data_IF_932450585109
#
_entry.id   IF_932450585109
#
_cell.length_a   1.000
_cell.length_b   1.000
_cell.length_c   1.000
_cell.angle_alpha   90.00
_cell.angle_beta   90.00
_cell.angle_gamma   90.00
#
_symmetry.space_group_name_H-M   'P 1'
#
loop_
_entity.id
_entity.type
_entity.pdbx_description
1 polymer ?
#
# COMPACT_ATOMS: atom_id res chain seq x y z
N UNK A 1 -58.52 32.22 -17.97
CA UNK A 1 -57.03 32.10 -17.79
C UNK A 1 -56.63 31.13 -17.91
N UNK A 2 -55.79 30.77 -19.39
CA UNK A 2 -55.29 30.12 -19.97
C UNK A 2 -53.81 29.21 -19.47
N UNK A 3 -54.04 28.26 -18.98
CA UNK A 3 -52.93 26.96 -18.96
C UNK A 3 -51.79 27.40 -20.18
N UNK A 4 -50.50 27.72 -19.71
CA UNK A 4 -49.21 27.70 -21.04
C UNK A 4 -49.06 26.08 -20.61
N UNK A 5 -49.22 25.31 -21.57
CA UNK A 5 -49.09 24.01 -21.78
C UNK A 5 -47.18 24.31 -22.49
N UNK A 6 -45.97 23.71 -21.20
CA UNK A 6 -44.96 23.52 -21.73
C UNK A 6 -44.96 22.60 -23.21
N UNK A 7 -44.57 23.50 -24.35
CA UNK A 7 -44.08 22.87 -25.71
C UNK A 7 -42.88 21.79 -25.63
N UNK A 8 -42.77 20.29 -25.08
CA UNK A 8 -42.32 19.51 -25.41
C UNK A 8 -41.42 19.30 -26.34
N UNK A 9 -40.32 19.95 -27.03
CA UNK A 9 -39.69 19.79 -28.14
C UNK A 9 -39.33 18.54 -28.55
N UNK A 10 -40.10 17.99 -29.12
CA UNK A 10 -39.73 16.51 -30.18
C UNK A 10 -38.28 16.64 -30.89
N UNK A 11 -37.68 15.60 -30.45
CA UNK A 11 -35.98 15.72 -30.76
C UNK A 11 -36.25 14.89 -32.18
N UNK A 12 -35.89 15.48 -33.22
CA UNK A 12 -35.98 14.64 -34.61
C UNK A 12 -34.48 13.91 -35.04
N UNK A 13 -34.88 12.87 -35.51
CA UNK A 13 -33.84 11.94 -35.77
C UNK A 13 -33.29 12.72 -37.10
N UNK A 14 -32.23 13.41 -36.76
CA UNK A 14 -31.33 14.21 -37.89
C UNK A 14 -30.81 15.60 -37.04
N UNK A 15 -31.58 15.85 -36.43
CA UNK A 15 -31.29 17.37 -35.46
C UNK A 15 -29.39 17.33 -35.24
N UNK A 16 -28.54 18.14 -35.65
CA UNK A 16 -27.81 18.67 -34.94
C UNK A 16 -28.05 19.45 -33.48
N UNK A 17 -28.42 18.47 -32.94
CA UNK A 17 -28.67 19.17 -31.15
C UNK A 17 -27.25 18.97 -31.00
N UNK A 18 -26.00 20.06 -30.64
CA UNK A 18 -25.37 19.84 -30.49
C UNK A 18 -25.68 19.34 -28.17
N UNK A 19 -25.65 18.22 -28.00
CA UNK A 19 -25.14 17.29 -26.72
C UNK A 19 -24.48 17.98 -25.78
N UNK A 20 -25.06 19.10 -24.80
CA UNK A 20 -24.19 20.01 -23.78
C UNK A 20 -24.42 19.14 -22.79
N UNK A 21 -23.40 18.34 -22.14
CA UNK A 21 -23.11 18.16 -20.93
C UNK A 21 -22.10 19.09 -20.06
N UNK A 22 -23.07 19.02 -18.78
CA UNK A 22 -22.19 19.41 -17.47
C UNK A 22 -20.78 19.13 -17.23
N UNK A 23 -19.58 19.45 -17.05
CA UNK A 23 -18.50 19.10 -16.49
C UNK A 23 -18.64 18.87 -14.95
N UNK A 24 -17.94 17.72 -14.53
CA UNK A 24 -18.24 17.49 -13.42
C UNK A 24 -17.60 18.27 -11.88
N UNK A 25 -16.47 18.97 -12.53
CA UNK A 25 -15.43 20.04 -11.64
C UNK A 25 -16.06 20.95 -11.66
N UNK A 26 -16.41 21.83 -12.60
CA UNK A 26 -16.54 23.20 -12.88
C UNK A 26 -18.35 23.84 -12.76
N UNK A 27 -18.90 23.04 -13.28
CA UNK A 27 -20.45 22.88 -13.84
C UNK A 27 -20.68 23.31 -15.07
N UNK A 28 -19.30 23.83 -15.40
CA UNK A 28 -19.73 24.49 -16.97
C UNK A 28 -20.47 23.32 -17.83
N UNK A 29 -21.62 23.74 -18.95
CA UNK A 29 -21.37 22.71 -19.84
C UNK A 29 -20.42 23.25 -21.12
N UNK A 30 -20.58 21.78 -21.80
CA UNK A 30 -19.46 21.60 -22.89
C UNK A 30 -20.28 20.67 -23.59
N UNK A 31 -19.74 20.91 -25.12
CA UNK A 31 -20.54 20.55 -26.26
C UNK A 31 -19.35 19.54 -26.44
N UNK A 32 -19.67 18.68 -27.26
CA UNK A 32 -19.24 16.84 -28.21
C UNK A 32 -17.94 17.50 -27.96
N UNK A 33 -17.46 18.31 -28.58
CA UNK A 33 -15.75 18.60 -28.87
C UNK A 33 -15.04 19.13 -28.11
N UNK A 34 -15.18 19.87 -27.02
CA UNK A 34 -14.66 20.11 -25.74
C UNK A 34 -14.36 19.09 -24.34
N UNK A 35 -15.14 17.98 -24.79
CA UNK A 35 -15.61 16.92 -23.99
C UNK A 35 -14.39 15.99 -23.16
N UNK A 36 -13.89 15.62 -22.17
CA UNK A 36 -12.95 14.31 -21.85
C UNK A 36 -13.78 13.59 -21.17
N UNK A 37 -13.56 12.61 -21.48
CA UNK A 37 -14.85 11.39 -20.68
C UNK A 37 -13.98 10.06 -20.23
N UNK A 38 -13.97 10.24 -18.79
CA UNK A 38 -13.60 9.51 -18.14
C UNK A 38 -14.17 8.59 -17.47
N UNK A 39 -14.01 7.52 -17.03
CA UNK A 39 -14.53 6.36 -16.11
C UNK A 39 -14.47 6.76 -14.60
N UNK A 40 -15.58 7.26 -14.01
CA UNK A 40 -15.73 7.48 -12.77
C UNK A 40 -15.68 5.57 -11.87
N UNK A 41 -15.48 5.75 -10.20
CA UNK A 41 -15.64 4.25 -9.43
C UNK A 41 -17.14 3.33 -10.24
N UNK A 42 -17.83 3.92 -10.37
CA UNK A 42 -19.16 3.69 -10.43
C UNK A 42 -19.95 2.88 -12.12
N UNK A 43 -19.04 3.18 -12.72
CA UNK A 43 -18.43 2.92 -14.00
C UNK A 43 -19.32 3.62 -15.01
N UNK A 44 -19.55 5.02 -13.94
CA UNK A 44 -20.47 6.15 -14.79
C UNK A 44 -19.50 6.98 -15.80
N UNK A 45 -19.45 7.40 -17.19
CA UNK A 45 -19.16 8.45 -17.53
C UNK A 45 -19.51 9.32 -16.90
N UNK A 46 -18.11 10.24 -16.88
CA UNK A 46 -17.75 11.28 -15.72
C UNK A 46 -16.96 12.53 -17.09
N UNK A 47 -17.76 13.66 -17.20
CA UNK A 47 -17.19 14.29 -18.22
C UNK A 47 -16.27 15.71 -17.76
N UNK A 48 -15.61 16.34 -18.42
CA UNK A 48 -14.11 17.26 -18.12
C UNK A 48 -14.09 18.16 -19.04
N UNK A 49 -13.95 19.42 -19.02
CA UNK A 49 -13.54 20.35 -20.14
C UNK A 49 -12.09 20.48 -20.35
N UNK A 50 -11.82 21.33 -20.78
CA UNK A 50 -9.85 20.94 -21.48
C UNK A 50 -9.85 21.77 -19.86
N UNK A 51 -9.78 22.69 -19.38
CA UNK A 51 -8.90 23.77 -19.03
C UNK A 51 -8.94 22.97 -17.15
N UNK A 52 -10.55 22.45 -17.03
CA UNK A 52 -10.45 21.29 -15.84
C UNK A 52 -9.50 20.53 -15.67
N UNK A 53 -9.41 19.45 -17.06
CA UNK A 53 -8.27 18.42 -17.49
C UNK A 53 -6.82 18.99 -17.20
N UNK A 54 -6.32 19.90 -17.71
CA UNK A 54 -5.05 20.61 -18.04
C UNK A 54 -4.93 20.85 -16.08
N UNK A 55 -5.86 21.83 -15.13
CA UNK A 55 -5.56 21.84 -13.95
C UNK A 55 -5.03 20.72 -13.32
N UNK A 56 -6.11 19.67 -13.25
CA UNK A 56 -5.92 18.08 -12.66
C UNK A 56 -4.54 17.16 -13.07
N UNK A 57 -4.42 17.44 -14.55
CA UNK A 57 -2.80 16.36 -14.86
C UNK A 57 -1.51 17.47 -14.51
N UNK A 58 -2.13 18.82 -14.15
CA UNK A 58 -1.02 19.72 -13.33
C UNK A 58 -1.12 19.26 -12.48
N UNK A 59 -2.10 19.02 -11.41
CA UNK A 59 -1.71 18.78 -9.85
C UNK A 59 -1.69 17.11 -9.70
N UNK A 60 -1.59 16.48 -10.66
CA UNK A 60 -1.18 14.95 -10.91
C UNK A 60 0.20 15.19 -11.16
N UNK A 61 0.70 15.67 -11.85
CA UNK A 61 2.17 15.90 -12.76
C UNK A 61 3.08 16.62 -11.48
N UNK A 62 2.43 17.33 -10.86
CA UNK A 62 3.07 18.17 -8.95
C UNK A 62 2.99 16.88 -8.03
N UNK A 63 2.15 15.88 -8.02
CA UNK A 63 2.20 14.91 -7.20
C UNK A 63 3.37 13.81 -7.43
N UNK A 64 3.92 13.76 -8.57
CA UNK A 64 5.06 13.15 -8.88
C UNK A 64 6.78 13.63 -8.71
N UNK A 65 6.54 15.07 -8.98
CA UNK A 65 7.53 15.83 -8.92
C UNK A 65 8.46 16.19 -7.47
N UNK A 66 9.53 15.91 -8.21
CA UNK A 66 11.18 16.23 -6.54
C UNK A 66 9.89 15.31 -5.28
N UNK A 67 9.98 14.23 -5.43
CA UNK A 67 9.83 13.49 -3.68
C UNK A 67 10.77 13.47 -3.25
N UNK A 68 10.60 13.89 -1.82
CA UNK A 68 12.09 13.84 -0.86
C UNK A 68 12.04 12.42 0.02
N UNK A 69 12.95 11.74 -1.09
CA UNK A 69 13.24 10.35 -0.51
C UNK A 69 13.75 10.03 0.31
N UNK A 70 14.71 10.86 1.11
CA UNK A 70 15.73 11.00 2.28
C UNK A 70 14.74 10.50 3.54
N UNK A 71 13.65 11.47 3.31
CA UNK A 71 12.52 11.78 4.72
C UNK A 71 11.89 10.84 4.17
N UNK A 72 11.41 10.59 3.00
CA UNK A 72 10.73 8.93 3.36
C UNK A 72 11.17 7.97 3.84
N UNK A 73 12.41 7.65 3.75
CA UNK A 73 13.30 6.58 4.17
C UNK A 73 13.42 6.41 5.48
N UNK A 74 13.47 7.45 6.22
CA UNK A 74 13.52 7.81 7.29
C UNK A 74 12.18 7.44 8.18
N UNK A 75 11.29 8.47 7.49
CA UNK A 75 9.84 7.85 8.21
C UNK A 75 9.59 6.61 7.86
N UNK A 76 9.51 5.67 6.83
CA UNK A 76 9.29 4.63 6.37
C UNK A 76 9.73 3.51 7.29
N UNK A 77 11.21 3.71 7.17
CA UNK A 77 11.94 2.75 8.35
C UNK A 77 11.99 2.33 9.99
N UNK A 78 11.16 4.05 10.03
CA UNK A 78 10.51 4.41 11.63
C UNK A 78 9.34 3.74 11.76
N UNK A 79 9.05 3.70 10.58
CA UNK A 79 7.13 3.31 10.66
C UNK A 79 7.85 1.58 10.82
N UNK A 80 8.37 1.18 10.03
CA UNK A 80 8.86 -0.27 9.89
C UNK A 80 9.59 -0.84 11.29
N UNK A 81 10.36 0.21 11.67
CA UNK A 81 10.80 -0.30 13.24
C UNK A 81 9.54 -0.64 13.85
N UNK A 82 9.03 0.32 14.18
CA UNK A 82 7.78 0.43 15.22
C UNK A 82 7.11 -0.51 15.07
N UNK A 83 6.36 -1.05 13.94
CA UNK A 83 5.34 -2.12 13.47
C UNK A 83 6.19 -3.50 13.74
N UNK A 84 7.05 -3.12 13.41
CA UNK A 84 7.75 -4.77 13.96
C UNK A 84 7.92 -4.91 15.20
N UNK A 85 8.24 -4.14 16.07
CA UNK A 85 8.07 -4.51 17.38
C UNK A 85 6.46 -4.69 17.95
N UNK A 86 6.05 -3.90 17.44
CA UNK A 86 4.40 -3.72 17.78
C UNK A 86 3.91 -5.14 17.07
N UNK A 87 4.21 -5.60 16.24
CA UNK A 87 3.48 -7.02 15.77
C UNK A 87 4.18 -7.98 16.89
N UNK A 88 5.77 -7.95 17.08
CA UNK A 88 6.36 -8.97 18.10
C UNK A 88 5.75 -8.85 19.75
N UNK A 89 5.70 -7.80 19.64
CA UNK A 89 4.58 -7.29 21.33
C UNK A 89 3.67 -8.30 21.47
N UNK A 90 2.77 -7.85 20.46
CA UNK A 90 1.40 -8.59 20.32
C UNK A 90 1.25 -10.04 20.47
N UNK A 91 1.98 -10.45 19.48
CA UNK A 91 2.29 -12.24 19.76
C UNK A 91 2.78 -12.74 20.77
N UNK A 92 3.85 -11.79 21.21
CA UNK A 92 4.43 -12.63 22.60
C UNK A 92 3.37 -12.03 24.16
N UNK A 93 2.54 -11.40 23.89
CA UNK A 93 1.39 -10.83 24.97
C UNK A 93 0.17 -11.67 24.80
N UNK A 94 -0.31 -12.20 23.64
CA UNK A 94 -1.49 -12.73 23.55
C UNK A 94 -1.53 -14.20 23.42
N UNK A 95 -0.17 -14.48 22.64
CA UNK A 95 0.06 -15.91 22.43
C UNK A 95 -0.43 -16.82 21.40
N UNK A 96 -0.82 -15.68 20.24
CA UNK A 96 -1.93 -15.47 18.48
C UNK A 96 -0.94 -14.70 17.90
N UNK A 97 -0.59 -15.76 16.50
CA UNK A 97 -0.05 -15.21 15.46
C UNK A 97 -1.17 -14.79 14.79
N UNK A 98 -1.39 -13.66 14.94
CA UNK A 98 -2.59 -13.10 14.23
C UNK A 98 -2.00 -12.21 12.83
N UNK A 99 -2.33 -13.11 11.52
CA UNK A 99 -1.80 -12.52 10.14
C UNK A 99 -2.50 -11.49 9.49
N UNK A 100 -3.60 -11.03 9.77
CA UNK A 100 -3.92 -9.71 9.76
C UNK A 100 -3.13 -8.11 10.42
N UNK A 101 -2.41 -8.53 10.97
CA UNK A 101 -1.65 -7.38 11.82
C UNK A 101 -0.13 -6.78 10.20
N UNK A 102 -0.09 -8.25 9.87
CA UNK A 102 0.74 -7.65 8.65
C UNK A 102 0.24 -7.12 7.65
N UNK A 103 -1.12 -7.29 7.16
CA UNK A 103 -1.69 -6.28 6.27
C UNK A 103 -1.35 -4.86 6.59
N UNK A 104 -2.30 -4.49 8.26
CA UNK A 104 -2.15 -3.38 8.70
C UNK A 104 -0.60 -2.57 8.85
N UNK A 105 0.86 -3.69 8.77
CA UNK A 105 1.79 -3.28 8.85
C UNK A 105 2.28 -2.55 7.55
N UNK A 106 2.01 -3.54 6.24
CA UNK A 106 2.28 -3.02 5.13
C UNK A 106 1.60 -1.92 4.84
N UNK A 107 0.12 -1.53 5.19
CA UNK A 107 -0.55 -0.36 4.97
C UNK A 107 0.17 1.29 5.39
N UNK A 108 0.52 0.55 7.54
CA UNK A 108 1.41 1.66 8.03
C UNK A 108 3.25 2.25 7.17
N UNK A 109 3.29 1.38 6.68
CA UNK A 109 4.84 1.46 5.95
C UNK A 109 4.72 2.19 4.58
N UNK A 110 3.48 1.73 3.41
CA UNK A 110 3.08 2.60 2.71
C UNK A 110 2.99 3.90 3.33
N UNK A 111 1.87 4.02 4.14
CA UNK A 111 1.45 5.86 4.10
C UNK A 111 2.53 6.60 4.75
N UNK A 112 3.47 5.36 5.95
CA UNK A 112 4.73 6.20 6.14
C UNK A 112 5.74 7.36 5.32
N UNK A 113 5.55 6.64 4.20
CA UNK A 113 6.10 6.65 2.46
C UNK A 113 6.06 7.99 2.11
N UNK A 114 4.74 7.62 1.50
CA UNK A 114 4.05 8.94 1.16
C UNK A 114 3.65 10.50 1.91
N UNK A 115 3.83 10.07 3.18
CA UNK A 115 3.53 11.16 4.03
C UNK A 115 5.35 11.78 4.39
N UNK A 116 6.34 10.96 4.68
CA UNK A 116 7.28 11.35 4.71
C UNK A 116 8.09 11.80 3.17
N UNK A 117 7.40 11.43 2.27
CA UNK A 117 7.50 12.09 0.75
C UNK A 117 7.17 13.63 0.70
N UNK A 118 6.40 14.18 1.62
CA UNK A 118 5.59 15.72 1.77
C UNK A 118 4.00 15.24 0.91
N UNK A 119 3.38 14.26 0.72
CA UNK A 119 2.13 13.63 -0.05
C UNK A 119 2.45 13.55 -1.29
N UNK A 120 3.76 13.59 -1.81
CA UNK A 120 4.53 12.86 -3.01
C UNK A 120 4.33 11.30 -3.71
N UNK A 121 4.23 11.20 -4.98
CA UNK A 121 3.65 9.41 -5.12
C UNK A 121 4.84 9.20 -6.29
N UNK A 122 5.09 7.98 -6.38
CA UNK A 122 5.98 7.30 -7.46
C UNK A 122 6.57 6.05 -7.34
N UNK A 123 7.06 5.57 -8.48
CA UNK A 123 7.25 4.48 -8.80
C UNK A 123 8.96 3.85 -7.43
N UNK A 124 9.65 4.83 -7.29
CA UNK A 124 10.62 4.67 -6.13
C UNK A 124 10.29 4.42 -4.95
N UNK A 125 9.13 5.08 -4.91
CA UNK A 125 8.75 5.20 -3.38
C UNK A 125 7.96 3.98 -3.13
N UNK A 126 7.14 3.36 -4.09
CA UNK A 126 6.82 2.21 -4.14
C UNK A 126 7.80 1.33 -3.70
N UNK A 127 8.39 0.79 -4.55
CA UNK A 127 9.95 -0.05 -4.23
C UNK A 127 10.67 -0.25 -3.06
N UNK A 128 10.78 1.23 -2.18
CA UNK A 128 11.10 1.01 -1.40
C UNK A 128 10.38 0.30 -0.25
N UNK A 129 8.72 1.25 -0.14
CA UNK A 129 7.69 0.84 0.53
C UNK A 129 7.82 -0.94 0.48
N UNK A 130 7.79 -1.91 -0.21
CA UNK A 130 7.89 -3.42 -0.78
C UNK A 130 8.58 -3.82 0.33
N UNK A 131 10.21 -3.68 -0.36
CA UNK A 131 11.36 -3.43 0.05
C UNK A 131 11.32 -3.50 1.73
N UNK A 132 10.88 -2.42 2.66
CA UNK A 132 10.89 -1.99 4.02
C UNK A 132 9.98 -2.86 4.21
N UNK A 133 8.94 -2.97 3.69
CA UNK A 133 7.38 -4.00 4.69
C UNK A 133 8.09 -5.34 4.28
N UNK A 134 8.91 -5.79 3.44
CA UNK A 134 9.76 -7.60 3.70
C UNK A 134 10.31 -7.43 4.39
N UNK A 135 11.73 -6.25 4.97
CA UNK A 135 12.62 -6.35 6.06
C UNK A 135 11.74 -6.86 7.10
N UNK A 136 10.53 -5.52 7.01
CA UNK A 136 9.98 -5.42 8.89
C UNK A 136 9.39 -6.88 8.97
N UNK A 137 8.69 -7.96 8.16
CA UNK A 137 7.94 -9.13 8.08
C UNK A 137 8.87 -9.77 8.28
N UNK A 138 10.21 -9.95 7.89
CA UNK A 138 11.52 -11.09 8.20
C UNK A 138 11.54 -11.05 9.41
N UNK A 139 11.86 -9.74 10.27
CA UNK A 139 12.35 -9.81 11.48
C UNK A 139 11.19 -9.45 12.47
N UNK A 140 10.49 -9.21 12.76
CA UNK A 140 9.05 -9.86 13.49
C UNK A 140 9.12 -11.43 13.18
N UNK A 141 8.83 -12.15 11.97
CA UNK A 141 8.88 -13.25 12.55
C UNK A 141 10.35 -13.77 13.16
N UNK A 142 10.93 -13.13 12.75
CA UNK A 142 12.81 -13.54 13.45
C UNK A 142 12.74 -13.25 15.10
N UNK A 143 12.06 -12.31 15.52
CA UNK A 143 11.91 -12.10 16.32
C UNK A 143 11.31 -13.25 17.34
N UNK A 144 9.99 -13.28 16.80
CA UNK A 144 9.06 -14.83 17.19
C UNK A 144 9.35 -15.57 16.91
N UNK A 145 10.33 -16.14 16.19
CA UNK A 145 10.52 -17.50 15.96
C UNK A 145 11.83 -17.77 17.49
N UNK A 146 12.50 -16.62 17.51
CA UNK A 146 13.89 -17.28 18.47
C UNK A 146 13.18 -16.50 19.99
N UNK A 147 11.81 -15.92 19.87
CA UNK A 147 11.70 -15.66 21.07
C UNK A 147 11.03 -17.23 21.85
N UNK A 148 10.51 -17.44 21.16
CA UNK A 148 9.42 -19.33 20.86
C UNK A 148 10.67 -20.42 20.95
N UNK A 149 11.75 -20.05 20.52
CA UNK A 149 12.72 -21.13 20.29
C UNK A 149 13.35 -21.19 21.83
N UNK A 150 13.70 -19.98 22.12
CA UNK A 150 14.53 -19.73 23.38
C UNK A 150 13.73 -19.92 24.40
N UNK A 151 12.68 -19.57 24.69
CA UNK A 151 11.96 -20.43 25.96
C UNK A 151 11.31 -22.18 26.08
N UNK A 152 11.58 -22.83 24.70
CA UNK A 152 11.53 -23.71 24.69
C UNK A 152 12.61 -24.76 25.32
N UNK A 153 13.98 -23.96 24.90
CA UNK A 153 15.20 -24.76 25.34
C UNK A 153 15.47 -24.17 26.66
N UNK A 154 14.75 -23.64 27.11
CA UNK A 154 14.91 -23.02 28.52
C UNK A 154 14.20 -23.89 29.60
N UNK A 155 13.17 -24.49 28.76
CA UNK A 155 12.30 -24.80 29.47
C UNK A 155 11.93 -26.64 29.94
N UNK A 156 12.47 -27.00 28.21
CA UNK A 156 12.65 -28.53 28.08
C UNK A 156 14.51 -28.64 28.52
N UNK A 157 15.22 -28.40 28.21
CA UNK A 157 16.35 -28.43 28.24
C UNK A 157 17.68 -27.89 29.15
N UNK A 158 16.72 -26.95 30.04
CA UNK A 158 17.13 -26.56 31.22
C UNK A 158 18.82 -25.35 30.51
N UNK A 159 19.00 -25.35 29.45
CA UNK A 159 19.33 -24.71 29.49
C UNK A 159 19.88 -22.82 29.08
N UNK A 160 20.39 -21.88 29.81
CA UNK A 160 19.68 -20.50 29.83
C UNK A 160 19.81 -19.82 28.45
N UNK A 161 19.27 -19.85 27.27
CA UNK A 161 19.74 -19.30 25.83
C UNK A 161 18.55 -17.75 25.58
N UNK A 162 19.28 -16.70 25.53
CA UNK A 162 18.43 -15.74 25.27
C UNK A 162 18.33 -15.44 23.57
N UNK A 163 16.70 -15.36 23.36
CA UNK A 163 16.69 -14.63 21.52
C UNK A 163 17.66 -13.99 21.45
N UNK A 164 18.51 -12.90 21.73
CA UNK A 164 20.03 -12.61 21.13
C UNK A 164 20.79 -13.46 20.70
N UNK A 165 21.14 -14.59 21.87
CA UNK A 165 21.93 -15.09 21.15
C UNK A 165 21.71 -16.13 20.15
N UNK A 166 20.78 -16.59 20.04
CA UNK A 166 20.26 -17.29 18.83
C UNK A 166 19.95 -16.44 17.61
N UNK A 167 19.66 -15.12 17.18
CA UNK A 167 20.01 -14.43 16.27
C UNK A 167 21.47 -14.15 15.93
N UNK A 168 22.23 -13.68 17.17
CA UNK A 168 23.61 -13.56 16.92
C UNK A 168 24.22 -14.58 16.45
N UNK A 169 24.03 -15.62 16.61
CA UNK A 169 24.78 -17.14 16.43
C UNK A 169 24.23 -17.67 14.65
N UNK A 170 22.81 -16.72 14.11
CA UNK A 170 22.56 -16.91 12.85
C UNK A 170 23.24 -15.54 12.15
N UNK A 171 23.70 -14.73 12.50
CA UNK A 171 24.36 -13.91 11.73
C UNK A 171 25.59 -13.73 11.82
N UNK A 172 26.07 -14.34 12.84
CA UNK A 172 28.19 -13.92 13.16
C UNK A 172 28.33 -15.88 12.79
N UNK A 173 27.58 -16.81 12.71
CA UNK A 173 28.57 -18.22 13.08
C UNK A 173 28.07 -18.83 11.60
N UNK A 174 29.25 -18.93 10.72
CA UNK A 174 29.24 -19.62 9.72
C UNK A 174 29.33 -20.73 9.17
N UNK A 175 29.35 -21.90 11.07
CA UNK A 175 29.33 -23.16 11.05
C UNK A 175 27.91 -23.69 10.27
N UNK A 176 27.97 -24.39 9.33
CA UNK A 176 27.27 -25.02 7.78
C UNK A 176 26.14 -25.98 8.93
N UNK A 177 26.23 -26.22 9.97
CA UNK A 177 25.34 -27.22 11.04
C UNK A 177 24.38 -26.53 11.67
N UNK A 178 24.41 -25.72 12.05
CA UNK A 178 23.34 -25.20 13.12
C UNK A 178 22.51 -24.00 12.09
N UNK A 179 23.12 -23.05 11.70
CA UNK A 179 22.79 -22.32 10.65
C UNK A 179 21.82 -23.03 9.48
N UNK A 180 22.15 -24.19 9.01
CA UNK A 180 20.94 -24.95 8.12
C UNK A 180 20.06 -25.51 8.73
N UNK A 181 19.96 -26.13 9.83
CA UNK A 181 18.92 -26.59 10.89
C UNK A 181 17.92 -25.28 10.83
N UNK A 182 18.06 -24.04 11.41
CA UNK A 182 17.75 -23.07 11.98
C UNK A 182 17.04 -22.25 10.46
N UNK A 183 17.67 -22.14 9.44
CA UNK A 183 17.14 -21.85 8.38
C UNK A 183 15.99 -22.26 7.49
N UNK A 184 16.30 -24.08 7.83
CA UNK A 184 15.21 -25.00 7.50
C UNK A 184 14.05 -24.70 8.27
N UNK A 185 14.41 -24.96 9.58
CA UNK A 185 13.16 -24.47 10.13
C UNK A 185 12.09 -23.27 10.30
N UNK A 186 13.06 -22.11 10.28
CA UNK A 186 12.39 -20.68 10.22
C UNK A 186 11.63 -20.55 8.85
N UNK A 187 12.33 -20.85 7.81
CA UNK A 187 11.67 -21.05 6.45
C UNK A 187 10.41 -21.73 6.03
N UNK A 188 10.57 -23.12 7.19
CA UNK A 188 9.45 -23.59 6.90
C UNK A 188 8.20 -23.05 7.61
N UNK A 189 8.49 -22.29 9.16
CA UNK A 189 7.55 -21.42 9.35
C UNK A 189 6.89 -20.15 8.55
N UNK A 190 7.61 -19.67 8.13
CA UNK A 190 7.59 -18.28 7.51
C UNK A 190 6.75 -18.61 5.79
N UNK A 191 7.35 -19.93 5.43
CA UNK A 191 6.51 -19.89 4.15
C UNK A 191 5.61 -20.73 4.13
N UNK A 192 4.72 -21.23 5.16
CA UNK A 192 3.36 -21.55 5.29
C UNK A 192 2.59 -20.89 4.07
N UNK A 193 1.54 -21.73 3.43
CA UNK A 193 0.99 -21.06 2.06
C UNK A 193 0.11 -19.53 2.85
N UNK A 194 -0.59 -19.56 4.05
CA UNK A 194 -1.40 -19.07 4.53
C UNK A 194 0.17 -17.56 4.91
N UNK A 195 0.89 -18.03 5.02
CA UNK A 195 2.08 -16.82 5.76
C UNK A 195 2.57 -16.15 4.14
N UNK A 196 2.93 -16.85 3.47
CA UNK A 196 3.28 -16.08 2.35
C UNK A 196 1.88 -15.46 1.36
N UNK A 197 0.70 -15.81 1.59
CA UNK A 197 -0.51 -15.17 1.18
C UNK A 197 -0.35 -13.94 2.17
N UNK A 198 -0.40 -13.64 3.46
CA UNK A 198 -0.35 -12.55 4.16
C UNK A 198 0.75 -11.52 3.68
N UNK A 199 1.80 -12.24 3.47
CA UNK A 199 2.78 -11.13 3.34
C UNK A 199 2.73 -10.83 1.88
N UNK A 200 2.46 -11.66 0.43
CA UNK A 200 1.57 -11.11 -0.70
C UNK A 200 1.29 -10.04 -0.66
N UNK A 201 -0.22 -9.88 0.22
CA UNK A 201 -0.96 -8.98 0.58
C UNK A 201 -0.45 -7.52 0.80
N UNK A 202 0.26 -8.00 2.16
CA UNK A 202 0.97 -6.51 2.83
C UNK A 202 2.02 -6.01 2.01
N UNK A 203 2.71 -6.22 0.89
CA UNK A 203 3.83 -5.99 0.45
C UNK A 203 3.20 -5.37 -1.10
N UNK A 204 2.20 -5.91 -1.62
CA UNK A 204 0.95 -5.32 -2.39
C UNK A 204 0.59 -3.91 -1.92
N UNK A 205 -0.09 -3.84 -0.70
CA UNK A 205 -0.73 -2.73 0.18
C UNK A 205 0.20 -2.15 0.38
N UNK A 206 1.61 -2.18 0.94
CA UNK A 206 2.37 -1.01 0.65
C UNK A 206 2.80 -0.83 -0.40
N UNK A 207 3.36 -1.54 -1.60
CA UNK A 207 3.54 -0.87 -2.99
C UNK A 207 2.42 -0.26 -3.61
N UNK A 208 0.91 -0.42 -3.51
CA UNK A 208 -0.22 0.01 -3.98
C UNK A 208 -0.23 1.78 -3.46
N UNK A 209 0.24 1.87 -1.86
CA UNK A 209 -0.04 3.34 -1.61
C UNK A 209 0.35 4.53 -2.52
N UNK A 210 1.87 4.72 -2.69
CA UNK A 210 2.56 5.28 -3.43
C UNK A 210 2.44 5.35 -4.65
N UNK A 211 1.29 4.70 -5.57
CA UNK A 211 1.22 4.33 -6.58
C UNK A 211 0.67 6.17 -7.26
N UNK A 212 1.30 6.51 -8.43
CA UNK A 212 1.41 7.91 -9.05
C UNK A 212 -0.66 7.66 -9.27
N UNK A 213 -0.80 8.45 -9.50
CA UNK A 213 -2.54 8.78 -9.74
C UNK A 213 -1.99 9.30 -11.78
N UNK A 214 -3.36 8.73 -12.34
CA UNK A 214 -3.02 9.04 -13.72
C UNK A 214 -4.92 9.27 -14.30
N UNK A 215 -4.78 10.19 -15.12
CA UNK A 215 -6.24 10.27 -15.57
C UNK A 215 -6.36 8.94 -16.90
N UNK A 216 -7.59 8.00 -16.67
CA UNK A 216 -7.22 7.04 -17.53
C UNK A 216 -8.73 7.82 -18.70
N UNK A 217 -7.84 8.25 -19.60
CA UNK A 217 -8.78 8.31 -21.20
C UNK A 217 -9.16 7.05 -21.20
N UNK A 218 -10.38 7.27 -22.05
CA UNK A 218 -11.01 5.41 -22.73
C UNK A 218 -10.73 5.98 -24.08
#
# INVERSE_FOLDING_TARGET
MPKKEAAVKTIQMGSKVEEKVPCSECKKEVGAQERHVFKGKSNTDIYYCDSCVEKINEALANETKNPNIIKAVLVGAMAGFIGTIGWYLFVILTQYQIGYIGIALGWLIGTAYVKGAGEKRGHQLQLLAAITTLISLLGADLFIFTHFSAEYFNSEFGIQVSSLDIILSFLVDNTEGMRSLFLQDFLSSVASPIGLLIWGISIFTAYSIPKPRVLSTK
#
